data_IF_565335597853
#
_entry.id   IF_565335597853
#
_cell.length_a   1.000
_cell.length_b   1.000
_cell.length_c   1.000
_cell.angle_alpha   90.00
_cell.angle_beta   90.00
_cell.angle_gamma   90.00
#
_symmetry.space_group_name_H-M   'P 1'
#
loop_
_entity.id
_entity.type
_entity.pdbx_description
1 polymer ?
#
# COMPACT_ATOMS: atom_id res chain seq x y z
N UNK A 1 -27.27 -47.43 -49.16
CA UNK A 1 -26.11 -47.92 -48.88
C UNK A 1 -25.13 -47.22 -48.60
N UNK A 2 -24.42 -47.26 -47.16
CA UNK A 2 -23.17 -47.13 -46.82
C UNK A 2 -22.60 -45.50 -46.85
N UNK A 3 -22.65 -44.86 -46.25
CA UNK A 3 -21.46 -44.31 -44.95
C UNK A 3 -20.28 -44.77 -45.07
N UNK A 4 -19.78 -43.79 -45.62
CA UNK A 4 -18.26 -43.67 -45.26
C UNK A 4 -18.18 -42.22 -45.74
N UNK A 5 -17.98 -41.07 -44.87
CA UNK A 5 -17.04 -39.82 -45.19
C UNK A 5 -16.67 -39.52 -43.76
N UNK A 6 -16.49 -40.54 -43.21
CA UNK A 6 -16.02 -40.04 -41.36
C UNK A 6 -14.84 -40.90 -41.45
N UNK A 7 -13.46 -40.00 -41.67
CA UNK A 7 -12.28 -40.40 -40.86
C UNK A 7 -10.95 -39.41 -41.65
N UNK A 8 -10.65 -38.66 -41.44
CA UNK A 8 -9.76 -37.71 -41.93
C UNK A 8 -10.01 -36.30 -40.50
N UNK A 9 -9.87 -37.24 -39.37
CA UNK A 9 -8.98 -36.83 -38.20
C UNK A 9 -8.43 -35.62 -38.05
N UNK A 10 -8.79 -34.49 -37.55
CA UNK A 10 -8.15 -32.99 -37.48
C UNK A 10 -6.95 -33.24 -36.87
N UNK A 11 -5.95 -32.05 -37.02
CA UNK A 11 -5.02 -31.53 -36.80
C UNK A 11 -4.40 -29.60 -37.59
N UNK A 12 -5.40 -28.85 -36.78
CA UNK A 12 -4.99 -27.26 -37.53
C UNK A 12 -5.62 -26.78 -36.41
N UNK A 13 -6.64 -27.02 -34.98
CA UNK A 13 -6.81 -25.67 -34.88
C UNK A 13 -5.54 -25.94 -33.87
N UNK A 14 -4.59 -24.31 -34.14
CA UNK A 14 -3.67 -24.43 -33.18
C UNK A 14 -4.53 -23.73 -31.76
N UNK A 15 -4.74 -24.22 -31.20
CA UNK A 15 -5.49 -23.83 -29.97
C UNK A 15 -4.09 -22.47 -29.73
N UNK A 16 -5.17 -21.30 -29.76
CA UNK A 16 -4.11 -20.27 -28.86
C UNK A 16 -3.72 -20.61 -27.10
N UNK A 17 -2.20 -21.04 -27.34
CA UNK A 17 -1.82 -21.05 -26.03
C UNK A 17 -1.68 -19.93 -24.94
N UNK A 18 -2.77 -19.81 -24.34
CA UNK A 18 -2.78 -18.86 -23.41
C UNK A 18 -2.12 -19.62 -22.40
N UNK A 19 -0.76 -19.36 -22.81
CA UNK A 19 0.53 -18.53 -21.92
C UNK A 19 0.06 -18.72 -20.48
N UNK A 20 0.17 -19.55 -19.92
CA UNK A 20 0.20 -19.26 -18.33
C UNK A 20 1.67 -18.40 -18.15
N UNK A 21 1.73 -17.67 -18.08
CA UNK A 21 2.94 -16.03 -17.90
C UNK A 21 3.34 -17.07 -16.31
N UNK A 22 3.90 -17.71 -16.50
CA UNK A 22 4.84 -18.29 -15.46
C UNK A 22 5.64 -17.71 -14.71
N UNK A 23 5.39 -17.09 -13.68
CA UNK A 23 6.44 -16.14 -13.35
C UNK A 23 7.52 -16.90 -12.94
N UNK A 24 8.56 -16.29 -13.29
CA UNK A 24 9.88 -16.51 -13.20
C UNK A 24 10.10 -15.99 -11.79
N UNK A 25 10.82 -17.39 -11.06
CA UNK A 25 11.08 -17.71 -9.81
C UNK A 25 12.71 -16.51 -9.98
N UNK A 26 12.47 -15.31 -9.75
CA UNK A 26 13.80 -14.39 -10.07
C UNK A 26 14.64 -14.55 -8.53
N UNK A 27 15.52 -13.84 -8.72
CA UNK A 27 16.73 -13.61 -7.30
C UNK A 27 16.18 -12.36 -7.10
N UNK A 28 15.58 -11.96 -5.77
CA UNK A 28 15.05 -10.49 -5.22
C UNK A 28 16.34 -9.52 -4.98
N UNK A 29 16.04 -8.60 -5.55
CA UNK A 29 17.10 -7.84 -5.82
C UNK A 29 18.42 -7.27 -7.21
N UNK A 30 17.83 -8.61 -7.63
CA UNK A 30 18.99 -8.96 -8.87
C UNK A 30 18.87 -8.12 -10.40
N UNK A 31 19.51 -7.82 -10.86
CA UNK A 31 19.22 -7.09 -11.83
C UNK A 31 18.46 -7.71 -13.09
N UNK A 32 18.24 -9.02 -12.83
CA UNK A 32 17.70 -10.10 -13.92
C UNK A 32 15.78 -9.61 -13.30
N UNK A 33 15.79 -9.48 -12.13
CA UNK A 33 14.37 -8.97 -11.63
C UNK A 33 14.19 -7.51 -12.40
N UNK A 34 14.85 -6.54 -12.59
CA UNK A 34 14.37 -5.17 -12.97
C UNK A 34 14.48 -4.94 -14.33
N UNK A 35 15.52 -6.55 -15.10
CA UNK A 35 14.89 -6.50 -16.59
C UNK A 35 13.92 -6.76 -17.03
N UNK A 36 13.65 -7.91 -15.77
CA UNK A 36 11.98 -8.33 -16.07
C UNK A 36 11.19 -7.80 -16.14
N UNK A 37 10.72 -6.41 -14.89
CA UNK A 37 9.72 -5.92 -14.54
C UNK A 37 9.62 -4.52 -15.59
N UNK A 38 11.03 -4.23 -16.02
CA UNK A 38 11.35 -3.20 -16.91
C UNK A 38 10.78 -3.64 -18.59
N UNK A 39 10.59 -4.26 -18.97
CA UNK A 39 10.73 -5.28 -20.20
C UNK A 39 9.92 -6.48 -20.76
N UNK A 40 9.57 -7.25 -19.78
CA UNK A 40 8.97 -8.37 -19.85
C UNK A 40 7.52 -8.30 -19.55
N UNK A 41 7.20 -7.69 -18.25
CA UNK A 41 6.50 -8.14 -17.11
C UNK A 41 5.16 -6.79 -17.95
N UNK A 42 5.03 -6.50 -18.72
CA UNK A 42 4.17 -5.38 -18.94
C UNK A 42 3.87 -4.54 -18.03
N UNK A 43 4.53 -3.77 -17.40
CA UNK A 43 3.71 -2.92 -15.80
C UNK A 43 3.94 -1.65 -16.33
N UNK A 44 3.09 -0.63 -15.85
CA UNK A 44 3.14 1.07 -15.60
C UNK A 44 4.12 1.53 -15.12
N UNK A 45 4.96 0.84 -14.10
CA UNK A 45 5.94 1.14 -13.30
C UNK A 45 7.25 0.72 -13.69
N UNK A 46 8.37 1.33 -13.37
CA UNK A 46 9.67 1.25 -13.39
C UNK A 46 10.51 1.05 -12.51
N UNK A 47 11.13 -0.11 -12.35
CA UNK A 47 11.79 -0.49 -11.33
C UNK A 47 13.38 -0.69 -11.51
N UNK A 48 14.18 -0.01 -10.30
CA UNK A 48 15.91 0.35 -10.75
C UNK A 48 16.19 0.02 -9.17
N UNK A 49 17.63 -0.16 -8.89
CA UNK A 49 18.32 -0.90 -7.87
C UNK A 49 18.09 0.72 -6.94
N UNK A 50 17.87 0.38 -5.42
CA UNK A 50 17.72 1.76 -4.43
C UNK A 50 18.56 1.45 -3.40
N UNK A 51 20.05 2.33 -3.09
CA UNK A 51 21.05 2.83 -2.38
C UNK A 51 20.71 2.02 -0.63
N UNK A 52 19.34 2.80 -0.68
CA UNK A 52 18.89 2.45 1.26
C UNK A 52 18.87 1.22 1.41
N UNK A 53 18.45 -0.37 0.71
CA UNK A 53 18.37 -0.93 1.13
C UNK A 53 19.28 -1.97 -0.14
N UNK A 54 20.68 -2.24 1.18
CA UNK A 54 21.28 -3.34 0.53
C UNK A 54 21.46 -4.56 0.35
N UNK A 55 20.25 -5.21 1.55
CA UNK A 55 19.92 -7.00 1.45
C UNK A 55 18.65 -7.03 2.06
N UNK A 56 18.00 -8.02 1.63
CA UNK A 56 16.77 -8.52 1.88
C UNK A 56 16.29 -8.03 3.51
N UNK A 57 17.26 -8.31 4.25
CA UNK A 57 16.96 -8.16 5.15
C UNK A 57 16.71 -6.62 6.11
N UNK A 58 17.12 -5.54 5.34
CA UNK A 58 17.10 -4.56 5.31
C UNK A 58 15.99 -3.92 5.32
N UNK A 59 15.52 -4.37 3.95
CA UNK A 59 13.87 -4.12 3.43
C UNK A 59 13.12 -4.88 4.60
N UNK A 60 12.90 -6.50 4.98
CA UNK A 60 12.24 -6.92 6.14
C UNK A 60 12.32 -6.24 6.89
N UNK A 61 13.09 -5.94 7.68
CA UNK A 61 12.87 -4.86 9.06
C UNK A 61 12.36 -3.61 8.85
N UNK A 62 12.49 -2.80 7.60
CA UNK A 62 11.42 -1.80 7.32
C UNK A 62 9.98 -2.10 7.48
N UNK A 63 9.25 -3.27 7.58
CA UNK A 63 8.10 -3.80 6.62
C UNK A 63 7.67 -4.58 7.96
N UNK A 64 7.15 -3.30 9.37
CA UNK A 64 6.67 -3.99 10.89
C UNK A 64 5.03 -3.62 11.01
N UNK A 65 4.51 -3.42 10.06
CA UNK A 65 3.09 -3.73 9.77
C UNK A 65 2.68 -5.23 10.21
N UNK A 66 1.55 -5.39 10.94
CA UNK A 66 1.27 -7.03 11.26
C UNK A 66 -0.60 -6.94 10.22
N UNK A 67 -0.73 -8.07 10.16
CA UNK A 67 -2.28 -7.68 9.75
C UNK A 67 -3.28 -7.94 10.75
N UNK A 68 -3.66 -6.97 11.05
CA UNK A 68 -5.04 -7.04 11.58
C UNK A 68 -5.56 -7.89 11.95
N UNK A 69 -6.13 -9.10 13.37
CA UNK A 69 -7.44 -9.62 13.53
C UNK A 69 -8.80 -9.59 13.15
N UNK A 70 -9.56 -10.32 12.91
CA UNK A 70 -10.64 -10.09 12.55
C UNK A 70 -11.55 -9.24 13.51
N UNK A 71 -11.17 -9.99 14.97
CA UNK A 71 -12.24 -9.47 16.21
C UNK A 71 -11.07 -7.84 16.66
N UNK A 72 -10.45 -7.44 15.82
CA UNK A 72 -10.10 -5.82 16.00
C UNK A 72 -10.43 -5.27 14.58
N UNK A 73 -11.00 -5.45 13.54
CA UNK A 73 -11.33 -4.35 12.81
C UNK A 73 -12.30 -4.05 13.05
N UNK A 74 -12.04 -2.49 13.03
CA UNK A 74 -13.36 -1.28 13.15
C UNK A 74 -14.41 -2.24 12.29
N UNK A 75 -15.66 -0.93 12.88
CA UNK A 75 -16.73 -1.40 11.61
C UNK A 75 -16.75 -0.60 10.49
N UNK A 76 -16.93 -0.54 9.30
CA UNK A 76 -16.82 0.33 7.89
C UNK A 76 -17.95 1.21 8.51
N UNK A 77 -17.06 2.67 8.55
CA UNK A 77 -18.03 3.93 8.61
C UNK A 77 -18.81 4.00 7.19
N UNK A 78 -20.40 4.04 7.14
CA UNK A 78 -21.04 4.19 6.05
C UNK A 78 -21.66 5.61 6.52
N UNK A 79 -21.62 6.68 5.26
CA UNK A 79 -21.84 8.06 5.31
C UNK A 79 -23.49 7.85 4.89
N UNK A 80 -24.47 8.14 5.99
CA UNK A 80 -25.83 8.51 6.01
C UNK A 80 -25.80 9.85 5.61
N UNK A 81 -25.84 9.79 3.75
CA UNK A 81 -25.72 10.75 3.21
C UNK A 81 -27.24 11.54 3.76
N UNK A 82 -27.58 12.98 4.13
CA UNK A 82 -28.75 13.86 4.31
C UNK A 82 -28.66 14.83 3.81
N UNK A 83 -27.44 14.99 3.37
CA UNK A 83 -26.53 16.47 2.66
C UNK A 83 -26.24 16.06 1.06
N UNK A 84 -26.58 16.91 0.14
CA UNK A 84 -25.94 16.94 -1.30
C UNK A 84 -24.05 16.62 -1.27
N UNK A 85 -23.80 15.87 -1.52
CA UNK A 85 -22.48 15.53 -1.49
C UNK A 85 -22.50 15.95 -2.95
N UNK A 86 -20.96 17.06 -3.00
CA UNK A 86 -20.87 17.41 -4.16
C UNK A 86 -19.83 15.81 -5.22
N UNK A 87 -20.01 16.09 -6.46
CA UNK A 87 -19.54 14.52 -7.24
C UNK A 87 -18.00 15.20 -6.85
N UNK A 88 -17.15 13.55 -6.83
CA UNK A 88 -15.94 13.36 -6.39
C UNK A 88 -15.15 13.57 -7.80
N UNK A 89 -13.99 14.30 -7.44
CA UNK A 89 -12.87 15.05 -8.74
C UNK A 89 -12.64 14.02 -9.11
N UNK A 90 -12.15 13.79 -10.54
CA UNK A 90 -11.61 12.78 -11.79
C UNK A 90 -9.84 12.80 -10.38
N UNK A 91 -9.74 14.15 -10.76
CA UNK A 91 -8.38 14.19 -9.73
C UNK A 91 -8.15 15.14 -8.24
N UNK A 92 -7.31 14.37 -7.80
CA UNK A 92 -7.14 14.75 -6.32
C UNK A 92 -5.72 14.79 -5.71
N UNK A 93 -5.61 16.43 -5.29
CA UNK A 93 -4.12 15.88 -4.39
C UNK A 93 -4.79 16.47 -3.16
N UNK A 94 -4.41 16.10 -1.91
CA UNK A 94 -4.33 17.15 -0.86
C UNK A 94 -3.42 18.47 -0.47
N UNK A 95 -2.07 18.11 -0.91
CA UNK A 95 -1.28 19.23 -0.88
C UNK A 95 -1.71 20.34 -1.54
N UNK A 96 -2.03 20.08 -2.80
CA UNK A 96 -3.40 20.95 -3.82
C UNK A 96 -4.42 21.88 -2.48
N UNK A 97 -5.02 20.94 -2.11
CA UNK A 97 -6.40 21.30 -1.89
C UNK A 97 -6.46 22.28 -0.56
N UNK A 98 -5.07 21.49 0.79
CA UNK A 98 -4.70 22.49 1.90
C UNK A 98 -3.32 22.79 1.99
N UNK A 99 -3.01 23.87 1.14
CA UNK A 99 -1.52 23.99 0.58
C UNK A 99 -1.17 24.51 2.40
N UNK A 100 -1.58 25.26 3.64
CA UNK A 100 -1.46 25.79 4.56
C UNK A 100 -1.07 24.62 5.55
N UNK A 101 -1.62 23.44 5.31
CA UNK A 101 -0.80 22.07 5.74
C UNK A 101 0.19 21.39 5.66
N UNK A 102 1.49 21.98 5.34
CA UNK A 102 2.76 22.06 5.36
C UNK A 102 3.06 20.40 5.40
N UNK A 103 2.58 20.06 6.62
CA UNK A 103 2.71 18.38 7.46
C UNK A 103 2.54 17.62 6.05
N UNK A 104 1.48 17.67 5.06
CA UNK A 104 1.35 16.97 3.95
C UNK A 104 2.05 16.40 2.89
N UNK A 105 3.18 17.15 2.73
CA UNK A 105 4.28 17.02 2.02
C UNK A 105 5.68 16.80 2.63
N UNK A 106 5.55 16.68 4.30
CA UNK A 106 6.73 15.97 4.63
C UNK A 106 6.91 14.30 4.26
N UNK A 107 7.92 14.32 4.08
CA UNK A 107 8.00 12.86 3.86
C UNK A 107 9.00 12.30 4.91
N UNK A 108 8.64 11.07 5.93
CA UNK A 108 9.04 10.70 7.16
C UNK A 108 9.93 10.23 6.80
N UNK A 109 10.80 9.83 7.72
CA UNK A 109 12.12 8.40 7.24
C UNK A 109 11.91 7.24 8.80
N UNK A 110 11.63 6.61 8.81
CA UNK A 110 11.64 5.37 9.95
C UNK A 110 12.65 4.62 10.62
N UNK A 111 13.39 4.85 9.94
CA UNK A 111 15.03 4.83 10.06
C UNK A 111 15.42 3.39 9.88
N UNK A 112 16.48 2.66 10.39
CA UNK A 112 16.27 1.14 10.02
C UNK A 112 15.51 0.61 11.45
N UNK A 113 14.16 0.98 11.66
CA UNK A 113 12.80 0.04 12.35
C UNK A 113 11.63 0.12 11.84
N UNK A 114 11.20 -1.10 11.69
CA UNK A 114 9.61 -1.39 11.69
C UNK A 114 8.63 -0.57 11.97
N UNK A 115 8.64 0.91 12.39
CA UNK A 115 7.99 2.02 12.92
C UNK A 115 7.23 2.52 11.40
N UNK A 116 6.78 1.76 10.87
CA UNK A 116 6.10 2.17 9.59
C UNK A 116 4.42 2.61 9.89
N UNK A 117 4.05 1.39 11.09
CA UNK A 117 2.79 2.11 11.32
C UNK A 117 2.96 3.28 12.61
N UNK A 118 3.82 3.53 13.23
CA UNK A 118 3.62 4.59 14.56
C UNK A 118 4.13 5.91 13.52
N UNK A 119 5.03 5.75 11.80
CA UNK A 119 5.06 6.72 10.78
C UNK A 119 4.07 7.19 10.13
N UNK A 120 3.38 6.25 10.04
CA UNK A 120 2.12 6.43 9.33
C UNK A 120 0.85 7.43 10.11
N UNK A 121 0.70 6.57 11.15
CA UNK A 121 -0.62 7.39 12.24
C UNK A 121 0.04 8.47 12.31
N UNK A 122 1.20 8.99 12.94
CA UNK A 122 1.46 10.26 13.05
C UNK A 122 1.90 11.44 12.02
N UNK A 123 1.48 11.00 10.75
CA UNK A 123 1.36 11.54 9.51
C UNK A 123 -0.06 12.01 9.64
N UNK A 124 -0.78 11.10 9.44
CA UNK A 124 -1.88 10.98 9.28
C UNK A 124 -2.47 12.04 10.42
N UNK A 125 -2.46 11.39 11.85
CA UNK A 125 -2.71 12.97 12.34
C UNK A 125 -2.60 14.03 12.76
N UNK A 126 -1.21 14.36 12.53
CA UNK A 126 -0.93 15.68 12.54
C UNK A 126 -1.82 16.39 11.16
N UNK A 127 -2.15 15.70 9.78
CA UNK A 127 -2.70 16.28 8.36
C UNK A 127 -4.36 16.40 9.63
N UNK A 128 -4.71 15.41 9.86
CA UNK A 128 -6.48 15.57 10.31
C UNK A 128 -6.30 16.87 11.20
N UNK A 129 -5.72 16.79 12.33
CA UNK A 129 -5.02 18.12 13.65
C UNK A 129 -5.62 19.21 12.48
N UNK A 130 -4.61 19.46 11.30
CA UNK A 130 -4.07 20.54 10.39
C UNK A 130 -5.47 21.54 9.94
N UNK A 131 -6.54 20.24 9.22
CA UNK A 131 -7.52 20.70 7.86
C UNK A 131 -8.54 21.00 9.63
N UNK A 132 -8.87 19.95 10.64
CA UNK A 132 -9.40 20.06 11.71
C UNK A 132 -9.51 21.49 12.23
N UNK A 133 -8.52 22.24 12.28
CA UNK A 133 -8.12 23.38 13.10
C UNK A 133 -8.59 24.58 12.08
N UNK A 134 -8.40 24.19 10.32
CA UNK A 134 -8.57 25.07 9.39
C UNK A 134 -10.30 25.48 9.34
N UNK A 135 -11.07 24.65 9.91
CA UNK A 135 -12.71 24.37 9.55
C UNK A 135 -13.55 25.13 11.11
N UNK A 136 -12.81 24.40 11.84
CA UNK A 136 -13.21 24.24 13.57
C UNK A 136 -12.77 24.91 14.87
N UNK A 137 -11.64 25.58 14.56
CA UNK A 137 -11.33 26.54 15.51
C UNK A 137 -10.46 25.47 16.34
N UNK A 138 -10.67 24.20 16.45
CA UNK A 138 -10.10 23.24 17.70
C UNK A 138 -8.68 22.95 17.62
N UNK A 139 -7.95 23.93 17.74
CA UNK A 139 -5.86 23.87 17.80
C UNK A 139 -5.93 23.01 19.29
N UNK A 140 -6.20 22.34 19.96
CA UNK A 140 -5.46 21.81 21.29
C UNK A 140 -4.90 20.77 20.40
N UNK A 141 -3.64 20.78 21.41
CA UNK A 141 -2.07 20.30 20.68
C UNK A 141 -2.49 18.84 21.27
N UNK A 142 -3.11 17.85 20.51
CA UNK A 142 -2.89 16.64 20.54
C UNK A 142 -1.64 16.21 21.25
N UNK A 143 -1.49 15.90 22.37
CA UNK A 143 -0.28 15.88 23.13
C UNK A 143 0.10 13.78 22.72
N UNK A 144 0.68 13.40 21.44
CA UNK A 144 1.01 12.54 21.00
C UNK A 144 1.81 11.85 21.90
N UNK A 145 2.78 12.77 22.19
CA UNK A 145 3.56 11.71 23.71
C UNK A 145 2.94 10.72 24.33
N UNK A 146 1.83 11.02 25.27
CA UNK A 146 1.25 10.06 26.21
C UNK A 146 0.00 9.03 24.96
N UNK A 147 -0.30 9.31 23.94
CA UNK A 147 -0.60 7.76 22.82
C UNK A 147 0.13 7.17 23.03
N UNK A 148 1.83 8.11 22.18
CA UNK A 148 3.14 7.53 21.81
C UNK A 148 3.20 5.99 23.43
N UNK A 149 3.37 6.91 24.47
CA UNK A 149 3.46 5.91 25.93
C UNK A 149 2.52 5.02 26.41
N UNK A 150 1.40 5.19 26.10
CA UNK A 150 0.14 4.30 25.98
C UNK A 150 0.23 3.32 25.02
N UNK A 151 0.90 3.35 23.66
CA UNK A 151 0.70 2.41 22.83
C UNK A 151 2.33 1.55 22.91
N UNK A 152 3.15 2.25 23.14
CA UNK A 152 4.38 1.19 23.41
C UNK A 152 4.41 0.56 24.62
N UNK A 153 3.71 1.07 25.80
CA UNK A 153 3.82 0.36 27.27
C UNK A 153 2.83 -1.02 26.61
N UNK A 154 1.81 -0.27 26.11
CA UNK A 154 0.92 -2.13 25.80
C UNK A 154 1.42 -2.66 24.41
N UNK A 155 2.56 -2.38 23.62
CA UNK A 155 3.23 -3.10 22.82
C UNK A 155 4.21 -3.75 23.55
N UNK A 156 4.98 -3.19 24.59
CA UNK A 156 6.00 -3.72 25.40
C UNK A 156 5.71 -4.73 26.30
N UNK A 157 4.11 -4.73 26.66
CA UNK A 157 3.82 -6.01 27.71
C UNK A 157 3.06 -6.49 26.74
N UNK A 158 2.70 -6.58 25.33
CA UNK A 158 2.15 -7.83 24.34
C UNK A 158 3.74 -8.72 24.02
N UNK A 159 4.88 -7.87 24.30
CA UNK A 159 6.42 -8.64 23.74
C UNK A 159 6.82 -9.50 24.92
N UNK A 160 6.37 -9.28 26.52
CA UNK A 160 6.69 -9.81 27.58
C UNK A 160 5.43 -11.03 28.38
N UNK A 161 4.82 -11.19 27.44
CA UNK A 161 4.03 -12.65 27.79
C UNK A 161 4.25 -13.36 26.34
#
# INVERSE_FOLDING_TARGET
>A
MYFCFWLSLGLLFCDGIHGESLIPMLQPLSDKMIHYINYEANTTWKAKKQSRFPNIWSIRRSLGTLPTPKRLRLDTYCLTSTIFEPPIPEYFDAREKWPECTSISEIRDQSSCGSCWVCHFHSKQSLRTCIACMYVHLCESVDVSALLVYIFLRVFLWFIE
#
